data_IF_754588572426
#
_entry.id   IF_754588572426
#
_cell.length_a   1.000
_cell.length_b   1.000
_cell.length_c   1.000
_cell.angle_alpha   90.00
_cell.angle_beta   90.00
_cell.angle_gamma   90.00
#
_symmetry.space_group_name_H-M   'P 1'
#
loop_
_entity.id
_entity.type
_entity.pdbx_description
1 polymer ?
#
# COMPACT_ATOMS: atom_id res chain seq x y z
N UNK A 1 -12.69 -15.65 12.68
CA UNK A 1 -12.77 -16.21 11.15
C UNK A 1 -13.10 -15.55 9.99
N UNK A 2 -13.25 -14.65 10.00
CA UNK A 2 -14.15 -13.84 8.93
C UNK A 2 -12.56 -13.16 8.51
N UNK A 3 -11.61 -12.59 9.41
CA UNK A 3 -10.58 -11.93 9.41
C UNK A 3 -9.76 -12.73 8.41
N UNK A 4 -9.34 -14.00 8.61
CA UNK A 4 -8.65 -14.88 8.02
C UNK A 4 -9.00 -15.61 7.01
N UNK A 5 -10.28 -15.40 6.53
CA UNK A 5 -10.77 -15.81 5.03
C UNK A 5 -10.34 -14.82 3.99
N UNK A 6 -11.02 -13.21 5.27
CA UNK A 6 -9.92 -12.51 3.79
C UNK A 6 -9.18 -11.94 3.17
N UNK A 7 -8.43 -11.99 4.17
CA UNK A 7 -6.51 -12.46 4.18
C UNK A 7 -6.69 -13.61 2.93
N UNK A 8 -7.25 -14.90 3.23
CA UNK A 8 -6.54 -15.87 1.96
C UNK A 8 -7.59 -15.54 0.74
N UNK A 9 -9.19 -14.94 0.67
CA UNK A 9 -9.51 -14.47 -0.49
C UNK A 9 -8.24 -13.58 -1.43
N UNK A 10 -8.04 -12.61 -0.90
CA UNK A 10 -6.91 -11.41 -1.10
C UNK A 10 -6.05 -11.81 -1.31
N UNK A 11 -5.15 -13.21 -0.69
CA UNK A 11 -3.97 -13.85 -1.06
C UNK A 11 -4.03 -14.50 -2.76
N UNK A 12 -5.89 -15.66 -2.48
CA UNK A 12 -5.62 -16.16 -3.82
C UNK A 12 -6.36 -15.63 -4.98
N UNK A 13 -6.71 -14.09 -4.61
CA UNK A 13 -7.05 -13.80 -5.90
C UNK A 13 -5.78 -12.71 -7.07
N UNK A 14 -5.09 -12.41 -5.89
CA UNK A 14 -3.35 -11.96 -6.53
C UNK A 14 -2.37 -12.84 -7.05
N UNK A 15 -2.69 -14.01 -6.38
CA UNK A 15 -2.49 -15.25 -7.16
C UNK A 15 -2.68 -15.95 -8.37
N UNK A 16 -4.08 -16.06 -8.37
CA UNK A 16 -4.86 -15.97 -9.62
C UNK A 16 -4.74 -15.13 -10.70
N UNK A 17 -4.72 -14.00 -10.78
CA UNK A 17 -4.25 -12.90 -11.24
C UNK A 17 -2.70 -13.21 -12.03
N UNK A 18 -2.04 -13.55 -10.74
CA UNK A 18 -0.08 -13.31 -11.25
C UNK A 18 -0.30 -14.35 -12.39
N UNK A 19 -1.14 -15.50 -12.42
CA UNK A 19 -1.31 -16.78 -13.54
C UNK A 19 -2.10 -16.19 -14.63
N UNK A 20 -2.85 -15.63 -14.87
CA UNK A 20 -3.50 -14.93 -15.64
C UNK A 20 -2.75 -14.26 -16.46
N UNK A 21 -1.73 -13.20 -15.78
CA UNK A 21 -0.95 -12.13 -16.64
C UNK A 21 0.20 -12.95 -16.75
N UNK A 22 0.95 -14.12 -16.52
CA UNK A 22 1.36 -14.33 -17.03
C UNK A 22 1.15 -15.18 -18.79
N UNK A 23 -0.31 -15.70 -19.01
CA UNK A 23 -0.58 -16.50 -19.65
C UNK A 23 -1.11 -15.47 -20.96
N UNK A 24 -1.47 -14.30 -20.53
CA UNK A 24 -1.58 -13.26 -21.43
C UNK A 24 -1.14 -12.15 -21.74
N UNK A 25 0.07 -11.79 -21.10
CA UNK A 25 0.82 -10.68 -21.30
C UNK A 25 2.06 -11.28 -21.91
N UNK A 26 2.66 -10.75 -23.03
CA UNK A 26 3.96 -10.88 -23.58
C UNK A 26 5.02 -11.25 -21.91
N UNK A 27 6.15 -11.95 -21.91
CA UNK A 27 7.13 -11.78 -22.02
C UNK A 27 7.82 -10.69 -20.87
N UNK A 28 8.17 -9.82 -21.62
CA UNK A 28 8.59 -8.27 -21.30
C UNK A 28 7.09 -7.65 -20.93
N UNK A 29 6.31 -7.52 -20.97
CA UNK A 29 5.12 -6.94 -20.23
C UNK A 29 4.87 -7.17 -18.73
N UNK A 30 5.20 -8.61 -18.76
CA UNK A 30 4.85 -9.47 -17.69
C UNK A 30 6.27 -9.00 -16.69
N UNK A 31 6.81 -8.84 -17.63
CA UNK A 31 8.62 -8.69 -16.38
C UNK A 31 8.67 -7.50 -15.58
N UNK A 32 7.87 -6.12 -16.73
CA UNK A 32 7.70 -4.32 -16.26
C UNK A 32 6.62 -4.70 -15.13
N UNK A 33 5.03 -5.67 -15.14
CA UNK A 33 4.46 -6.00 -14.46
C UNK A 33 5.17 -6.59 -12.98
N UNK A 34 5.94 -6.83 -12.76
CA UNK A 34 7.15 -7.69 -11.82
C UNK A 34 7.31 -6.38 -11.07
N UNK A 35 8.05 -5.88 -12.35
CA UNK A 35 8.98 -4.52 -11.42
C UNK A 35 8.21 -3.55 -10.38
N UNK A 36 6.84 -3.20 -11.61
CA UNK A 36 5.86 -2.41 -10.78
C UNK A 36 5.22 -3.05 -9.24
N UNK A 37 4.77 -4.18 -9.42
CA UNK A 37 4.29 -4.81 -8.25
C UNK A 37 5.46 -5.07 -7.05
N UNK A 38 6.47 -4.80 -7.40
CA UNK A 38 7.56 -4.98 -6.30
C UNK A 38 7.98 -3.62 -5.79
N UNK A 39 8.26 -2.54 -6.77
CA UNK A 39 7.71 -1.10 -6.38
C UNK A 39 6.95 -0.52 -5.15
N UNK A 40 5.66 -1.18 -5.87
CA UNK A 40 5.29 -0.37 -4.88
C UNK A 40 4.60 -1.22 -3.70
N UNK A 41 5.28 -2.78 -3.50
CA UNK A 41 5.52 -3.30 -2.12
C UNK A 41 6.35 -2.77 -1.27
N UNK A 42 7.33 -2.53 -2.08
CA UNK A 42 8.55 -1.62 -1.36
C UNK A 42 7.82 -0.46 -0.74
N UNK A 43 7.37 0.37 -1.55
CA UNK A 43 6.60 2.36 -1.25
C UNK A 43 5.54 1.95 -0.07
N UNK A 44 4.87 0.47 0.18
CA UNK A 44 4.14 0.42 1.38
C UNK A 44 4.75 0.27 2.76
N UNK A 45 6.39 0.42 2.38
CA UNK A 45 6.94 0.20 3.97
C UNK A 45 7.35 1.96 4.21
N UNK A 46 7.30 2.13 3.22
CA UNK A 46 7.63 3.90 2.71
C UNK A 46 7.08 4.79 3.33
N UNK A 47 5.62 4.75 2.41
CA UNK A 47 4.56 5.45 2.97
C UNK A 47 3.83 5.31 4.40
N UNK A 48 3.84 4.05 4.69
CA UNK A 48 3.16 3.58 5.53
C UNK A 48 3.45 4.14 7.17
N UNK A 49 5.05 4.06 7.30
CA UNK A 49 6.09 4.69 8.14
C UNK A 49 6.11 3.94 9.09
N UNK A 50 5.34 2.64 9.23
CA UNK A 50 4.89 2.03 10.29
C UNK A 50 3.49 2.72 11.47
N UNK A 51 3.65 4.14 10.98
CA UNK A 51 2.83 5.33 11.78
C UNK A 51 1.30 4.57 11.42
N UNK A 52 1.24 3.71 11.26
CA UNK A 52 0.05 2.80 10.57
C UNK A 52 -1.00 1.84 12.27
N UNK A 53 0.29 0.93 12.05
CA UNK A 53 0.69 0.42 13.48
C UNK A 53 0.29 1.16 14.86
N UNK A 54 1.16 2.39 14.90
CA UNK A 54 1.08 3.15 16.34
C UNK A 54 -0.06 4.21 16.33
N UNK A 55 -0.71 4.26 15.41
CA UNK A 55 -1.92 4.97 15.60
C UNK A 55 -2.99 4.61 15.85
N UNK A 56 -3.11 3.20 14.98
CA UNK A 56 -4.36 2.06 15.50
C UNK A 56 -4.50 2.31 17.13
N UNK A 57 -2.99 2.20 17.63
CA UNK A 57 -2.85 1.41 19.12
C UNK A 57 -3.63 2.71 19.93
N UNK A 58 -2.89 4.39 19.50
CA UNK A 58 -3.54 5.18 20.36
C UNK A 58 -4.95 5.82 19.93
N UNK A 59 -5.23 5.41 19.08
CA UNK A 59 -6.80 5.77 18.63
C UNK A 59 -7.54 4.37 19.75
N UNK A 60 -7.12 3.79 19.88
CA UNK A 60 -8.18 2.66 20.57
C UNK A 60 -7.95 2.98 22.04
N UNK A 61 -6.98 3.72 22.59
CA UNK A 61 -7.33 3.73 23.85
C UNK A 61 -7.78 5.40 24.44
N UNK A 62 -7.59 6.21 23.55
CA UNK A 62 -8.42 7.82 23.70
C UNK A 62 -9.73 7.56 23.57
N UNK A 63 -10.28 9.15 23.90
CA UNK A 63 -11.40 9.24 23.85
C UNK A 63 -11.56 10.23 22.49
N UNK A 64 -13.09 9.76 21.72
CA UNK A 64 -13.41 9.73 20.28
C UNK A 64 -12.90 11.77 20.17
N UNK A 65 -12.97 12.41 20.89
CA UNK A 65 -12.21 13.88 20.20
C UNK A 65 -10.84 13.74 19.92
N UNK A 66 -9.67 13.09 20.87
CA UNK A 66 -8.67 13.31 20.84
C UNK A 66 -7.87 12.33 19.56
N UNK A 67 -8.92 10.98 19.23
CA UNK A 67 -9.11 10.22 18.16
C UNK A 67 -9.21 10.61 16.59
N UNK A 68 -9.74 12.17 16.46
CA UNK A 68 -10.50 12.69 15.70
C UNK A 68 -9.59 13.39 15.16
N UNK A 69 -8.56 14.26 16.27
CA UNK A 69 -7.62 14.44 15.76
C UNK A 69 -5.92 13.72 15.22
N UNK A 70 -5.73 12.70 16.24
CA UNK A 70 -4.83 11.84 15.40
C UNK A 70 -5.01 11.44 13.75
N UNK A 71 -6.39 10.98 13.60
CA UNK A 71 -6.82 10.69 12.14
C UNK A 71 -6.82 12.39 11.33
N UNK A 72 -6.91 13.01 11.56
CA UNK A 72 -6.73 14.25 11.08
C UNK A 72 -5.26 14.45 10.42
N UNK A 73 -4.59 14.43 11.69
CA UNK A 73 -2.68 14.36 11.39
C UNK A 73 -2.20 13.66 10.51
N UNK A 74 -2.67 11.95 10.96
CA UNK A 74 -2.10 10.94 9.65
C UNK A 74 -2.77 11.29 8.32
N UNK A 75 -4.14 11.36 8.00
CA UNK A 75 -4.02 11.80 6.66
C UNK A 75 -3.16 13.08 6.40
N UNK A 76 -3.07 14.17 7.00
CA UNK A 76 -2.33 15.14 6.69
C UNK A 76 -0.76 14.56 6.04
N UNK A 77 -0.56 14.07 6.76
CA UNK A 77 0.98 13.41 7.25
C UNK A 77 1.34 12.40 5.92
N UNK A 78 0.23 11.39 5.45
CA UNK A 78 0.37 10.90 4.48
C UNK A 78 -0.02 11.27 3.11
N UNK A 79 -1.03 12.04 3.25
CA UNK A 79 -0.95 13.14 2.06
C UNK A 79 0.01 14.00 1.67
N UNK A 80 0.76 14.74 2.13
CA UNK A 80 2.43 15.03 2.68
C UNK A 80 3.42 14.14 1.80
N UNK A 81 3.57 12.83 2.46
CA UNK A 81 4.43 12.37 1.57
C UNK A 81 4.26 11.57 0.83
N UNK A 82 2.68 11.17 0.20
CA UNK A 82 2.30 10.83 -1.09
C UNK A 82 2.80 11.93 -2.30
N UNK A 83 2.54 13.37 -1.84
CA UNK A 83 2.63 14.19 -2.68
C UNK A 83 4.22 14.71 -2.78
N UNK A 84 5.06 14.22 -2.24
CA UNK A 84 6.92 14.15 -2.21
C UNK A 84 7.12 13.04 -2.89
N UNK A 85 6.68 11.60 -2.89
CA UNK A 85 7.21 10.03 -3.34
C UNK A 85 6.46 10.13 -4.81
N UNK A 86 5.28 10.88 -4.72
CA UNK A 86 4.55 10.24 -6.75
C UNK A 86 5.37 10.95 -7.68
N UNK A 87 6.11 12.16 -7.51
CA UNK A 87 6.71 13.12 -8.09
C UNK A 87 8.14 12.34 -8.27
N UNK A 88 8.49 11.91 -7.41
CA UNK A 88 10.14 11.04 -7.58
C UNK A 88 9.81 9.55 -8.04
N UNK A 89 8.86 9.21 -7.77
CA UNK A 89 8.21 7.83 -8.27
C UNK A 89 8.13 8.18 -10.37
N UNK A 90 7.57 9.25 -10.59
CA UNK A 90 7.27 9.60 -11.87
C UNK A 90 8.29 9.63 -12.75
N UNK A 91 9.42 10.42 -11.77
CA UNK A 91 10.50 10.80 -12.59
C UNK A 91 11.68 9.38 -12.85
N UNK A 92 11.97 9.03 -11.55
CA UNK A 92 12.34 7.32 -11.87
C UNK A 92 11.96 6.34 -12.72
N UNK A 93 11.31 6.53 -13.41
CA UNK A 93 9.87 5.47 -14.12
C UNK A 93 10.18 6.21 -15.23
N UNK A 94 10.43 7.05 -15.32
CA UNK A 94 10.74 7.80 -16.65
C UNK A 94 11.97 7.93 -17.05
N UNK A 95 13.10 8.21 -16.36
CA UNK A 95 14.69 8.06 -16.80
C UNK A 95 14.90 6.80 -16.72
#
# INVERSE_FOLDING_TARGET
MINLALRGITLGSKFLLSIYLVKFLSLEANGEYGIFVATISMLTYVLGLDFYSFNNREILQENSLESGKKIKNQFFLFTLVYLLVLPLLYVFWII
#
